data_IF_365837898885
#
_entry.id   IF_365837898885
#
_cell.length_a   1.000
_cell.length_b   1.000
_cell.length_c   1.000
_cell.angle_alpha   90.00
_cell.angle_beta   90.00
_cell.angle_gamma   90.00
#
_symmetry.space_group_name_H-M   'P 1'
#
loop_
_entity.id
_entity.type
_entity.pdbx_description
1 polymer ?
#
# COMPACT_ATOMS: atom_id res chain seq x y z
N UNK A 1 49.12 -20.10 -47.79
CA UNK A 1 48.68 -21.38 -46.92
C UNK A 1 48.76 -21.63 -46.04
N UNK A 2 47.97 -20.73 -45.02
CA UNK A 2 46.71 -20.92 -44.43
C UNK A 2 46.61 -22.30 -43.38
N UNK A 3 47.17 -21.77 -41.79
CA UNK A 3 47.07 -22.32 -40.66
C UNK A 3 47.43 -21.67 -39.37
N UNK A 4 47.03 -20.14 -39.08
CA UNK A 4 47.86 -19.74 -37.59
C UNK A 4 46.78 -18.45 -37.35
N UNK A 5 45.41 -17.93 -38.73
CA UNK A 5 44.77 -16.92 -38.16
C UNK A 5 43.37 -17.93 -37.61
N UNK A 6 43.25 -18.97 -37.69
CA UNK A 6 41.74 -19.31 -37.29
C UNK A 6 41.45 -19.79 -35.42
N UNK A 7 42.42 -19.53 -34.51
CA UNK A 7 41.76 -19.42 -33.89
C UNK A 7 41.97 -18.35 -32.26
N UNK A 8 41.89 -17.03 -33.10
CA UNK A 8 41.40 -15.77 -32.42
C UNK A 8 39.68 -16.01 -32.00
N UNK A 9 39.27 -16.85 -33.11
CA UNK A 9 37.63 -16.75 -32.74
C UNK A 9 36.70 -17.06 -32.15
N UNK A 10 36.86 -17.92 -31.11
CA UNK A 10 36.30 -18.63 -30.07
C UNK A 10 36.40 -17.92 -28.33
N UNK A 11 36.30 -16.75 -28.41
CA UNK A 11 35.96 -16.69 -26.67
C UNK A 11 34.84 -16.92 -27.04
N UNK A 12 33.71 -17.63 -25.70
CA UNK A 12 32.85 -18.03 -25.35
C UNK A 12 32.60 -16.28 -24.90
N UNK A 13 32.19 -15.46 -24.96
CA UNK A 13 31.59 -14.13 -24.41
C UNK A 13 30.51 -14.43 -23.76
N UNK A 14 30.81 -15.67 -22.55
CA UNK A 14 29.72 -16.06 -21.57
C UNK A 14 29.24 -14.89 -21.31
N UNK A 15 28.80 -13.68 -21.58
CA UNK A 15 28.50 -12.20 -20.86
C UNK A 15 27.80 -12.65 -19.50
N UNK A 16 28.86 -12.03 -18.47
CA UNK A 16 28.47 -12.32 -17.31
C UNK A 16 26.97 -11.70 -16.95
N UNK A 17 26.11 -12.86 -17.05
CA UNK A 17 24.66 -12.44 -16.52
C UNK A 17 25.08 -12.14 -15.21
N UNK A 18 24.26 -10.43 -14.78
CA UNK A 18 24.37 -9.99 -13.41
C UNK A 18 23.65 -11.16 -12.63
N UNK A 19 24.22 -11.42 -11.31
CA UNK A 19 23.25 -12.30 -10.68
C UNK A 19 21.85 -11.57 -10.47
N UNK A 20 21.56 -10.37 -10.61
CA UNK A 20 20.50 -9.61 -10.37
C UNK A 20 19.37 -9.97 -11.91
N UNK A 21 19.86 -10.35 -12.62
CA UNK A 21 19.53 -10.53 -13.81
C UNK A 21 18.85 -12.00 -13.85
N UNK A 22 19.70 -13.13 -13.15
CA UNK A 22 19.10 -13.87 -13.28
C UNK A 22 18.29 -14.99 -12.45
N UNK A 23 18.19 -13.85 -11.00
CA UNK A 23 17.36 -13.45 -10.31
C UNK A 23 16.17 -13.37 -10.75
N UNK A 24 16.19 -12.13 -11.69
CA UNK A 24 14.56 -11.61 -12.37
C UNK A 24 14.16 -12.49 -13.15
N UNK A 25 15.04 -13.51 -14.22
CA UNK A 25 14.24 -14.59 -14.63
C UNK A 25 13.74 -15.18 -14.19
N UNK A 26 14.80 -16.14 -13.33
CA UNK A 26 13.81 -17.07 -12.70
C UNK A 26 12.64 -16.77 -11.34
N UNK A 27 12.17 -14.79 -10.73
CA UNK A 27 11.36 -14.97 -10.22
C UNK A 27 10.57 -14.17 -11.38
N UNK A 28 10.50 -14.05 -12.17
CA UNK A 28 9.43 -13.31 -13.66
C UNK A 28 9.09 -15.31 -13.80
N UNK A 29 9.52 -16.64 -14.15
CA UNK A 29 9.27 -17.99 -14.41
C UNK A 29 8.35 -18.17 -12.86
N UNK A 30 8.59 -17.84 -11.91
CA UNK A 30 7.32 -18.28 -10.75
C UNK A 30 6.31 -17.28 -10.64
N UNK A 31 5.05 -17.61 -11.19
CA UNK A 31 3.65 -16.83 -11.19
C UNK A 31 3.39 -16.68 -10.01
N UNK A 32 3.44 -17.80 -9.08
CA UNK A 32 2.69 -17.38 -7.61
C UNK A 32 3.45 -16.22 -7.25
N UNK A 33 4.84 -15.88 -6.92
CA UNK A 33 5.77 -15.23 -6.34
C UNK A 33 5.61 -13.47 -7.06
N UNK A 34 5.08 -13.56 -8.42
CA UNK A 34 4.95 -12.57 -8.79
C UNK A 34 3.46 -12.00 -8.25
N UNK A 35 2.33 -13.07 -8.56
CA UNK A 35 1.23 -12.57 -7.74
C UNK A 35 1.43 -11.94 -6.43
N UNK A 36 2.03 -12.68 -5.52
CA UNK A 36 2.44 -12.49 -4.10
C UNK A 36 3.15 -11.19 -4.15
N UNK A 37 4.15 -10.56 -4.98
CA UNK A 37 4.49 -9.31 -4.62
C UNK A 37 3.40 -8.66 -5.54
N UNK A 38 3.07 -8.57 -6.11
CA UNK A 38 1.96 -7.60 -6.69
C UNK A 38 0.90 -7.35 -5.72
N UNK A 39 0.44 -8.44 -5.13
CA UNK A 39 -0.73 -8.23 -3.78
C UNK A 39 0.22 -7.30 -2.80
N UNK A 40 1.31 -7.64 -2.64
CA UNK A 40 2.25 -6.76 -1.48
C UNK A 40 2.48 -5.88 -1.90
N UNK A 41 2.92 -5.06 -2.81
CA UNK A 41 2.57 -3.53 -3.49
C UNK A 41 1.67 -2.84 -3.60
N UNK A 42 0.63 -3.52 -4.27
CA UNK A 42 -0.88 -2.93 -3.82
C UNK A 42 -1.25 -2.99 -2.37
N UNK A 43 -0.98 -3.62 -1.39
CA UNK A 43 -1.39 -3.30 -0.06
C UNK A 43 -0.12 -2.56 0.67
N UNK A 44 0.59 -2.44 0.56
CA UNK A 44 2.17 -1.12 1.02
C UNK A 44 1.73 -0.03 0.18
N UNK A 45 1.37 0.00 -0.53
CA UNK A 45 0.98 1.48 -1.61
C UNK A 45 -0.66 1.76 -0.69
N UNK A 46 -1.20 1.37 -0.94
CA UNK A 46 -3.02 1.38 -0.03
C UNK A 46 -2.25 2.08 1.39
N UNK A 47 -1.00 1.54 1.95
CA UNK A 47 -0.72 1.62 3.57
C UNK A 47 0.02 3.24 3.50
N UNK A 48 0.71 3.40 2.07
CA UNK A 48 1.49 4.60 2.18
C UNK A 48 0.81 5.52 1.66
N UNK A 49 -0.73 5.35 1.19
CA UNK A 49 -1.62 7.00 0.77
C UNK A 49 -2.26 6.27 1.81
N UNK A 50 -2.93 5.43 2.63
CA UNK A 50 -3.45 6.19 3.95
C UNK A 50 -2.68 7.05 4.72
N UNK A 51 -1.44 6.82 5.38
CA UNK A 51 -0.27 7.17 5.87
C UNK A 51 -0.51 8.88 5.57
N UNK A 52 -0.41 8.83 4.27
CA UNK A 52 -0.34 10.24 3.53
C UNK A 52 -1.27 11.21 3.69
N UNK A 53 -2.71 10.68 3.78
CA UNK A 53 -4.16 11.09 3.42
C UNK A 53 -4.43 11.59 5.04
N UNK A 54 -3.99 10.76 6.09
CA UNK A 54 -4.46 11.16 7.97
C UNK A 54 -3.65 11.53 8.39
N UNK A 55 -2.00 11.49 8.26
CA UNK A 55 -1.02 12.38 9.39
C UNK A 55 -0.82 13.84 8.61
N UNK A 56 -0.13 14.44 9.97
CA UNK A 56 0.70 16.21 9.50
C UNK A 56 -0.81 16.52 10.04
N UNK A 57 -0.18 18.10 10.01
CA UNK A 57 -0.64 19.58 10.20
C UNK A 57 -2.13 19.67 9.89
N UNK A 58 -2.67 19.28 8.38
CA UNK A 58 -3.72 19.26 7.46
C UNK A 58 -4.06 18.43 7.36
N UNK A 59 -4.67 17.11 7.59
CA UNK A 59 -4.76 15.82 7.38
C UNK A 59 -5.77 15.83 6.15
N UNK A 60 -6.31 15.37 5.18
CA UNK A 60 -7.38 15.19 4.05
C UNK A 60 -8.73 14.71 4.48
N UNK A 61 -7.93 13.26 5.53
CA UNK A 61 -9.17 12.25 6.16
C UNK A 61 -8.50 12.30 7.46
N UNK A 62 -9.22 13.34 8.83
CA UNK A 62 -8.51 13.57 10.47
C UNK A 62 -9.58 12.69 10.72
N UNK A 63 -8.17 11.56 11.13
CA UNK A 63 -8.43 10.34 11.97
C UNK A 63 -9.03 10.81 13.63
N UNK A 64 -8.83 11.85 13.78
CA UNK A 64 -9.43 12.45 15.19
C UNK A 64 -10.98 12.94 15.26
N UNK A 65 -11.50 13.12 14.01
CA UNK A 65 -12.98 13.69 13.48
C UNK A 65 -13.76 12.23 14.08
N UNK A 66 -13.19 10.73 14.34
CA UNK A 66 -13.75 9.99 14.60
C UNK A 66 -13.87 9.60 15.88
N UNK A 67 -12.56 10.71 17.19
CA UNK A 67 -12.37 9.97 18.24
C UNK A 67 -14.20 10.91 18.95
N UNK A 68 -15.57 10.18 18.82
CA UNK A 68 -16.23 10.93 19.41
C UNK A 68 -17.07 11.46 20.85
N UNK A 69 -17.41 12.57 20.68
CA UNK A 69 -17.61 13.15 22.19
C UNK A 69 -18.51 12.06 22.84
N UNK A 70 -19.69 11.56 21.90
CA UNK A 70 -20.70 10.48 22.26
C UNK A 70 -20.40 9.31 22.46
N UNK A 71 -20.05 8.19 23.75
CA UNK A 71 -19.40 7.04 23.68
C UNK A 71 -21.09 6.70 23.95
N UNK A 72 -20.44 5.01 23.22
CA UNK A 72 -21.35 3.90 23.52
C UNK A 72 -23.26 3.79 22.93
N UNK A 73 -22.65 4.74 21.94
CA UNK A 73 -24.31 4.78 21.15
C UNK A 73 -24.16 3.17 20.13
N UNK A 74 -25.74 2.43 19.86
CA UNK A 74 -25.29 1.57 19.24
C UNK A 74 -25.44 2.25 17.27
N UNK A 75 -25.09 1.28 16.98
CA UNK A 75 -25.36 1.26 15.12
C UNK A 75 -26.14 2.18 14.80
N UNK A 76 -26.48 2.77 13.73
CA UNK A 76 -27.74 3.95 13.05
C UNK A 76 -28.26 4.99 14.26
N UNK A 77 -27.55 4.56 15.27
CA UNK A 77 -28.13 6.18 16.33
C UNK A 77 -27.70 7.60 15.70
N UNK A 78 -28.63 8.68 15.86
CA UNK A 78 -28.94 9.71 15.69
C UNK A 78 -27.78 10.32 16.39
N UNK A 79 -26.60 11.33 15.88
CA UNK A 79 -26.21 12.41 16.69
C UNK A 79 -27.02 13.29 17.49
N UNK A 80 -26.30 13.79 18.71
CA UNK A 80 -26.88 14.83 19.41
C UNK A 80 -26.11 16.15 18.70
N UNK A 81 -26.51 16.94 18.34
CA UNK A 81 -26.35 18.10 18.11
C UNK A 81 -25.50 19.20 18.79
N UNK A 82 -26.87 19.09 20.09
CA UNK A 82 -26.40 20.10 20.92
C UNK A 82 -24.97 19.65 22.00
N UNK A 83 -24.77 18.40 21.73
CA UNK A 83 -22.93 18.22 22.66
C UNK A 83 -22.56 18.27 21.82
N UNK A 84 -22.13 18.11 20.52
CA UNK A 84 -20.91 17.95 19.72
C UNK A 84 -20.26 19.40 19.21
N UNK A 85 -19.24 19.40 18.92
CA UNK A 85 -18.44 20.24 18.12
C UNK A 85 -18.71 20.83 16.79
N UNK A 86 -18.83 22.08 16.50
CA UNK A 86 -19.33 22.47 15.39
C UNK A 86 -17.79 21.96 14.00
N UNK A 87 -18.68 20.52 13.55
CA UNK A 87 -17.53 20.22 12.29
C UNK A 87 -17.52 18.48 13.11
N UNK A 88 -17.87 17.69 14.03
CA UNK A 88 -17.82 16.45 14.60
C UNK A 88 -18.97 16.04 14.02
N UNK A 89 -20.02 16.72 13.46
CA UNK A 89 -21.59 15.94 13.04
C UNK A 89 -20.84 14.82 12.04
N UNK A 90 -21.24 13.06 12.50
CA UNK A 90 -21.03 12.24 11.28
C UNK A 90 -21.78 12.73 9.86
N UNK A 91 -21.11 12.92 8.54
CA UNK A 91 -21.83 13.33 7.53
C UNK A 91 -22.76 12.78 6.54
N UNK A 92 -23.21 11.63 7.43
CA UNK A 92 -24.54 11.04 7.18
C UNK A 92 -25.69 11.28 7.70
N UNK A 93 -25.36 12.08 8.87
CA UNK A 93 -25.79 12.07 10.33
C UNK A 93 -26.71 10.83 10.94
N UNK A 94 -26.31 10.13 10.74
CA UNK A 94 -26.08 9.03 11.30
C UNK A 94 -24.36 7.99 11.78
N UNK A 95 -24.64 7.77 13.24
CA UNK A 95 -23.31 6.30 13.37
C UNK A 95 -23.84 5.32 12.72
N UNK A 96 -23.12 5.03 11.39
CA UNK A 96 -23.18 3.77 10.84
C UNK A 96 -22.76 2.54 11.70
N UNK A 97 -21.67 3.04 12.41
CA UNK A 97 -21.12 1.47 13.08
C UNK A 97 -21.37 1.98 15.05
N UNK A 98 -21.94 2.98 14.91
CA UNK A 98 -21.91 2.88 16.47
C UNK A 98 -20.76 3.38 16.67
N UNK A 99 -20.72 3.79 18.65
CA UNK A 99 -19.48 4.70 18.81
C UNK A 99 -18.94 3.94 20.04
N UNK A 100 -18.03 4.22 20.10
CA UNK A 100 -16.92 3.42 21.15
C UNK A 100 -16.74 4.26 22.43
N UNK A 101 -15.94 3.28 23.83
CA UNK A 101 -15.60 4.07 24.66
C UNK A 101 -14.18 5.13 25.02
N UNK A 102 -13.53 5.10 23.67
CA UNK A 102 -12.04 5.71 23.34
C UNK A 102 -11.72 7.20 23.94
#
# INVERSE_FOLDING_TARGET
MTSAAENILERPETARRTRLQELWLLFKENRLAILGLVIFVLFFSTAVVGVILTSGEDPVFDPALIRLQEKLLPPLARPNLETLAQGEAPRLGVYLFGTDDL
#
